data_IF_807427510312
#
_entry.id   IF_807427510312
#
_cell.length_a   1.000
_cell.length_b   1.000
_cell.length_c   1.000
_cell.angle_alpha   90.00
_cell.angle_beta   90.00
_cell.angle_gamma   90.00
#
_symmetry.space_group_name_H-M   'P 1'
#
loop_
_entity.id
_entity.type
_entity.pdbx_description
1 polymer ?
#
# COMPACT_ATOMS: atom_id res chain seq x y z
N UNK A 1 10.58 15.86 -4.33
CA UNK A 1 11.30 16.12 -5.79
C UNK A 1 10.32 16.07 -6.93
N UNK A 2 9.46 15.06 -6.91
CA UNK A 2 8.81 14.89 -8.31
C UNK A 2 7.45 15.03 -8.37
N UNK A 3 7.37 16.25 -7.60
CA UNK A 3 6.02 16.84 -7.39
C UNK A 3 4.74 16.62 -7.07
N UNK A 4 5.34 15.32 -6.56
CA UNK A 4 3.52 14.22 -6.20
C UNK A 4 3.49 14.25 -4.73
N UNK A 5 2.40 13.98 -4.37
CA UNK A 5 2.11 14.02 -2.74
C UNK A 5 2.19 12.64 -2.23
N UNK A 6 3.05 12.44 -1.39
CA UNK A 6 3.48 11.29 -1.13
C UNK A 6 3.56 11.42 0.57
N UNK A 7 3.09 10.39 1.29
CA UNK A 7 3.40 10.30 2.79
C UNK A 7 4.27 9.04 2.95
N UNK A 8 5.30 10.01 3.86
CA UNK A 8 6.47 9.77 4.11
C UNK A 8 6.20 8.56 5.15
N UNK A 9 6.56 7.14 5.37
CA UNK A 9 6.75 6.36 6.42
C UNK A 9 5.26 5.62 6.65
N UNK A 10 4.98 4.90 7.29
CA UNK A 10 3.84 4.31 7.88
C UNK A 10 3.89 2.16 8.26
N UNK A 11 3.30 1.50 8.94
CA UNK A 11 3.31 0.49 8.65
C UNK A 11 2.06 -0.37 7.59
N UNK A 12 3.11 -1.04 6.54
CA UNK A 12 2.39 -2.08 6.02
C UNK A 12 1.75 -3.27 6.65
N UNK A 13 0.28 -3.60 6.94
CA UNK A 13 0.15 -4.92 7.49
C UNK A 13 0.27 -5.81 5.88
N UNK A 14 1.04 -6.94 6.25
CA UNK A 14 0.59 -8.27 4.73
C UNK A 14 -0.13 -9.21 4.82
N UNK A 15 -1.12 -9.06 4.05
CA UNK A 15 -2.10 -10.21 4.30
C UNK A 15 -1.89 -11.33 3.45
N UNK A 16 -2.28 -12.11 3.50
CA UNK A 16 -2.15 -13.77 2.27
C UNK A 16 -3.19 -13.68 2.02
N UNK A 17 -4.00 -13.00 1.12
CA UNK A 17 -5.10 -12.94 0.22
C UNK A 17 -5.82 -14.52 -0.16
N UNK A 18 -6.03 -14.31 -1.09
CA UNK A 18 -6.16 -13.87 -2.11
C UNK A 18 -7.96 -12.77 -2.09
N UNK A 19 -8.46 -13.25 -1.04
CA UNK A 19 -9.61 -12.43 -0.52
C UNK A 19 -9.43 -11.46 -0.06
N UNK A 20 -10.32 -10.33 -0.15
CA UNK A 20 -10.09 -8.88 0.60
C UNK A 20 -10.64 -9.17 2.32
N UNK A 21 -10.07 -8.47 3.08
CA UNK A 21 -10.10 -9.02 4.99
C UNK A 21 -10.88 -8.28 5.13
N UNK A 22 -11.79 -8.75 6.14
CA UNK A 22 -12.74 -8.86 6.87
C UNK A 22 -12.79 -7.63 7.91
N UNK A 23 -13.62 -6.58 8.25
CA UNK A 23 -13.89 -5.17 8.91
C UNK A 23 -13.25 -5.73 10.11
N UNK A 24 -13.23 -6.95 10.90
CA UNK A 24 -12.96 -7.75 12.03
C UNK A 24 -11.56 -7.28 11.80
N UNK A 25 -10.89 -8.20 10.89
CA UNK A 25 -9.58 -8.52 10.43
C UNK A 25 -9.17 -6.89 10.41
N UNK A 26 -9.79 -5.70 9.75
CA UNK A 26 -9.02 -4.74 9.72
C UNK A 26 -8.85 -4.01 11.14
N UNK A 27 -9.96 -4.28 12.12
CA UNK A 27 -9.90 -3.46 13.18
C UNK A 27 -8.57 -4.16 13.99
N UNK A 28 -8.53 -5.01 14.08
CA UNK A 28 -7.13 -5.49 14.58
C UNK A 28 -5.75 -5.07 14.19
N UNK A 29 -6.05 -5.21 12.80
CA UNK A 29 -4.56 -4.68 12.23
C UNK A 29 -4.27 -3.73 12.55
N UNK A 30 -5.56 -2.74 12.48
CA UNK A 30 -5.48 -1.57 12.92
C UNK A 30 -4.83 -1.36 14.32
N UNK A 31 -5.58 -1.59 15.45
CA UNK A 31 -4.68 -1.80 16.74
C UNK A 31 -3.76 -2.09 16.95
N UNK A 32 -3.14 -2.90 15.98
CA UNK A 32 -1.27 -3.81 16.09
C UNK A 32 -0.36 -2.84 15.39
N UNK A 33 -1.32 -1.78 14.66
CA UNK A 33 -0.05 -0.35 14.28
C UNK A 33 -0.34 -0.50 12.97
N UNK A 34 -1.09 -1.39 12.28
CA UNK A 34 -0.70 -0.80 10.64
C UNK A 34 -1.41 0.15 10.00
N UNK A 35 -0.99 0.82 9.00
CA UNK A 35 -1.85 2.17 8.70
C UNK A 35 -2.38 2.10 7.29
N UNK A 36 -1.60 0.74 6.27
CA UNK A 36 -2.40 -0.15 5.45
C UNK A 36 -2.57 -1.43 5.14
N UNK A 37 -2.94 -1.99 4.22
CA UNK A 37 -2.95 -3.26 4.58
C UNK A 37 -2.72 -3.15 2.75
N UNK A 38 -2.11 -5.16 2.33
CA UNK A 38 -1.68 -5.27 1.32
C UNK A 38 -1.20 -6.69 1.16
N UNK A 39 -1.31 -7.52 -0.12
CA UNK A 39 -1.20 -8.70 -0.02
C UNK A 39 0.42 -9.39 -0.96
N UNK A 40 1.24 -7.74 -1.11
CA UNK A 40 2.31 -7.98 -1.97
C UNK A 40 3.50 -8.15 -1.63
N UNK A 41 3.55 -7.00 0.09
CA UNK A 41 5.02 -6.57 0.33
C UNK A 41 5.81 -8.09 1.12
N UNK A 42 5.35 -8.79 1.35
CA UNK A 42 6.30 -10.71 1.87
C UNK A 42 6.33 -11.47 0.44
N UNK A 43 6.97 -11.80 0.29
CA UNK A 43 8.58 -12.15 0.81
C UNK A 43 9.67 -11.03 0.75
N UNK A 44 9.03 -10.05 -0.05
CA UNK A 44 10.06 -9.47 -0.60
C UNK A 44 11.50 -8.51 0.54
N UNK A 45 10.17 -8.07 1.50
CA UNK A 45 10.54 -7.10 2.25
C UNK A 45 11.61 -7.75 3.27
N UNK A 46 11.42 -8.92 4.10
CA UNK A 46 12.25 -10.26 4.38
C UNK A 46 13.43 -10.51 3.99
N UNK A 47 13.65 -10.85 2.70
CA UNK A 47 14.49 -11.66 1.57
C UNK A 47 15.18 -10.29 2.04
N UNK A 48 14.93 -9.18 1.21
CA UNK A 48 16.06 -7.58 1.46
C UNK A 48 16.46 -7.48 2.59
N UNK A 49 15.52 -7.55 3.57
CA UNK A 49 16.46 -7.48 4.99
C UNK A 49 17.47 -8.17 5.36
N UNK A 50 17.25 -10.17 5.04
CA UNK A 50 17.85 -10.87 5.23
C UNK A 50 19.35 -10.83 5.08
N UNK A 51 19.28 -10.12 3.17
CA UNK A 51 20.95 -9.85 2.70
C UNK A 51 21.02 -8.42 3.05
N UNK A 52 20.47 -7.68 3.75
CA UNK A 52 20.88 -6.16 4.23
C UNK A 52 20.83 -5.21 3.06
N UNK A 53 20.27 -5.64 2.34
CA UNK A 53 19.57 -4.26 1.22
C UNK A 53 18.83 -3.40 1.15
N UNK A 54 19.55 -2.47 0.86
CA UNK A 54 17.98 -0.96 0.90
C UNK A 54 16.87 -1.32 0.28
N UNK A 55 15.86 -1.30 0.93
CA UNK A 55 14.36 -1.58 0.48
C UNK A 55 13.35 -0.72 0.87
N UNK A 56 12.49 -0.20 -0.04
CA UNK A 56 11.45 0.45 0.41
C UNK A 56 10.47 0.07 -0.24
N UNK A 57 9.06 0.12 0.19
CA UNK A 57 7.88 0.22 -0.67
C UNK A 57 7.11 1.96 -0.82
N UNK A 58 6.50 1.24 -1.85
CA UNK A 58 5.64 2.40 -3.14
C UNK A 58 4.71 1.88 -2.69
N UNK A 59 3.98 2.38 -2.17
CA UNK A 59 2.08 1.85 -1.95
C UNK A 59 1.49 2.79 -2.48
N UNK A 60 0.76 2.06 -3.81
CA UNK A 60 -0.21 2.97 -4.42
C UNK A 60 -1.55 2.80 -3.82
N UNK A 61 -2.03 3.56 -3.12
CA UNK A 61 -3.55 3.31 -2.11
C UNK A 61 -4.67 3.72 -3.04
N UNK A 62 -5.35 2.51 -3.25
CA UNK A 62 -6.57 2.37 -3.94
C UNK A 62 -7.95 2.79 -3.45
N UNK A 63 -7.84 2.17 -2.38
CA UNK A 63 -9.14 2.36 -1.37
C UNK A 63 -8.90 2.43 -0.13
N UNK A 64 -10.23 2.81 0.88
CA UNK A 64 -10.07 2.41 1.98
C UNK A 64 -10.34 0.78 2.40
N UNK A 65 -9.69 0.73 3.17
CA UNK A 65 -9.81 -0.62 3.97
C UNK A 65 -11.27 -1.01 4.54
N UNK A 66 -11.86 -2.18 4.74
CA UNK A 66 -12.99 -3.09 4.83
C UNK A 66 -13.59 -1.93 6.45
N UNK A 67 -14.76 -1.35 6.29
CA UNK A 67 -14.73 -0.91 7.58
C UNK A 67 -14.60 0.63 7.93
N UNK A 68 -13.38 1.04 6.96
CA UNK A 68 -12.73 2.59 7.00
C UNK A 68 -13.02 3.40 5.57
N UNK A 69 -13.32 4.72 6.19
CA UNK A 69 -14.21 5.71 4.96
C UNK A 69 -15.22 6.02 5.37
N UNK A 70 -15.75 6.44 4.66
CA UNK A 70 -17.42 7.17 4.24
C UNK A 70 -18.24 5.74 3.68
N UNK A 71 -17.38 5.25 2.87
CA UNK A 71 -18.06 4.23 1.97
C UNK A 71 -18.64 3.23 2.74
N UNK A 72 -19.65 2.56 2.10
CA UNK A 72 -20.78 1.36 2.86
C UNK A 72 -19.93 0.44 2.08
N UNK A 73 -19.48 0.50 0.89
CA UNK A 73 -19.20 -0.63 -0.13
C UNK A 73 -17.70 -0.59 -1.03
N UNK A 74 -17.22 -0.85 -1.73
CA UNK A 74 -16.21 -0.72 -1.99
C UNK A 74 -16.43 -1.41 -3.67
N UNK A 75 -16.54 -0.83 -5.12
CA UNK A 75 -16.74 -1.40 -6.08
C UNK A 75 -15.02 -1.56 -6.84
N UNK A 76 -15.36 -2.88 -7.97
CA UNK A 76 -14.33 -3.12 -8.30
C UNK A 76 -13.67 -1.81 -9.42
N UNK A 77 -14.93 -1.15 -9.95
CA UNK A 77 -14.75 -0.06 -11.15
C UNK A 77 -13.83 1.17 -9.98
N UNK A 78 -14.12 1.26 -8.95
CA UNK A 78 -14.04 2.07 -8.13
C UNK A 78 -12.12 1.90 -7.87
N UNK A 79 -11.79 0.44 -7.24
CA UNK A 79 -10.69 0.12 -6.81
C UNK A 79 -9.45 0.48 -8.27
N UNK A 80 -10.44 -0.29 -9.49
CA UNK A 80 -9.17 0.46 -10.59
C UNK A 80 -9.37 1.62 -11.17
N UNK A 81 -10.16 2.41 -11.10
CA UNK A 81 -9.95 3.78 -11.08
C UNK A 81 -8.35 4.26 -10.74
N UNK A 82 -8.98 4.56 -9.11
CA UNK A 82 -8.08 5.15 -8.21
C UNK A 82 -6.66 4.28 -8.53
N UNK A 83 -6.73 3.09 -8.65
CA UNK A 83 -5.19 2.31 -9.18
C UNK A 83 -4.72 3.01 -10.82
N UNK A 84 -5.79 2.96 -11.35
CA UNK A 84 -4.99 3.68 -12.57
C UNK A 84 -4.04 5.42 -12.62
N UNK A 85 -5.28 6.01 -11.81
CA UNK A 85 -4.74 7.49 -11.22
C UNK A 85 -3.52 7.40 -10.68
N UNK A 86 -3.64 6.82 -9.12
CA UNK A 86 -2.43 6.73 -8.94
C UNK A 86 -0.85 6.02 -9.48
N UNK A 87 -1.03 5.00 -10.61
CA UNK A 87 -0.14 4.54 -11.40
C UNK A 87 0.63 5.74 -12.30
N UNK A 88 -0.58 6.35 -12.72
CA UNK A 88 0.07 7.60 -13.88
C UNK A 88 1.03 7.96 -13.30
N UNK A 89 1.59 8.37 -11.87
CA UNK A 89 2.51 9.36 -10.96
C UNK A 89 3.39 8.65 -10.65
N UNK A 90 3.62 7.17 -11.00
CA UNK A 90 4.86 6.20 -10.51
C UNK A 90 6.02 6.73 -11.58
N UNK A 91 6.25 6.82 -12.89
CA UNK A 91 7.26 7.44 -13.62
C UNK A 91 8.13 8.44 -13.24
N UNK A 92 6.94 9.27 -12.71
CA UNK A 92 7.72 10.79 -12.48
C UNK A 92 8.27 10.64 -11.15
N UNK A 93 8.00 9.81 -9.58
CA UNK A 93 8.67 9.45 -8.83
C UNK A 93 9.81 8.51 -8.96
N UNK A 94 9.96 7.58 -9.69
CA UNK A 94 10.85 7.07 -10.30
C UNK A 94 12.47 7.52 -10.79
N UNK A 95 11.58 8.82 -11.60
CA UNK A 95 12.24 9.60 -12.52
C UNK A 95 13.15 10.30 -11.29
N UNK A 96 12.50 11.21 -9.76
CA UNK A 96 13.20 11.76 -8.90
C UNK A 96 13.85 10.38 -8.32
N UNK A 97 13.96 9.68 -8.26
CA UNK A 97 15.17 8.95 -7.06
C UNK A 97 16.41 9.76 -7.88
N UNK A 98 16.86 9.48 -6.39
CA UNK A 98 18.50 9.25 -6.63
C UNK A 98 19.24 8.32 -7.01
N UNK A 99 20.56 8.76 -8.31
CA UNK A 99 20.69 7.73 -8.79
C UNK A 99 22.21 7.59 -8.28
N UNK A 100 22.76 6.13 -7.68
CA UNK A 100 23.60 5.24 -7.34
C UNK A 100 24.63 5.93 -8.36
#
# INVERSE_FOLDING_TARGET
AAGVAVIDGGCYGATQGPRLETRAEIARMKRDGCHLVGMTGMPEAVLARELALEYACLALVANFAAGCGDEAEISIEEIFAHLAAATAEVPRILAALPKN
#
